data_IF_289517905793
#
_entry.id   IF_289517905793
#
_cell.length_a   1.000
_cell.length_b   1.000
_cell.length_c   1.000
_cell.angle_alpha   90.00
_cell.angle_beta   90.00
_cell.angle_gamma   90.00
#
_symmetry.space_group_name_H-M   'P 1'
#
loop_
_entity.id
_entity.type
_entity.pdbx_description
1 polymer ?
#
# COMPACT_ATOMS: atom_id res chain seq x y z
N UNK A 1 15.55 -6.32 -7.33
CA UNK A 1 14.18 -5.96 -7.09
C UNK A 1 13.87 -4.78 -6.36
N UNK A 2 14.51 -3.47 -7.41
CA UNK A 2 13.66 -1.94 -6.88
C UNK A 2 11.97 -2.33 -6.74
N UNK A 3 12.00 -2.64 -5.49
CA UNK A 3 10.36 -2.30 -6.81
C UNK A 3 9.78 -1.54 -5.22
N UNK A 4 8.35 -1.20 -5.75
CA UNK A 4 7.70 0.18 -4.70
C UNK A 4 7.89 -0.30 -2.96
N UNK A 5 8.14 0.91 -2.13
CA UNK A 5 8.21 0.60 -0.80
C UNK A 5 7.37 1.14 0.09
N UNK A 6 6.37 0.44 0.30
CA UNK A 6 4.98 1.46 2.10
C UNK A 6 6.32 1.62 2.67
N UNK A 7 5.92 3.08 2.85
CA UNK A 7 6.99 3.91 4.66
C UNK A 7 5.61 2.89 5.34
N UNK A 8 5.75 2.26 6.09
CA UNK A 8 4.96 1.11 7.17
C UNK A 8 4.94 2.30 8.25
N UNK A 9 5.29 3.33 8.44
CA UNK A 9 5.53 4.28 9.61
C UNK A 9 4.29 5.21 9.30
N UNK A 10 4.36 5.60 8.01
CA UNK A 10 3.53 7.06 7.54
C UNK A 10 1.94 6.27 7.30
N UNK A 11 2.07 4.93 6.77
CA UNK A 11 0.78 4.09 6.80
C UNK A 11 0.41 3.83 7.91
N UNK A 12 0.80 3.39 8.63
CA UNK A 12 0.26 3.25 10.03
C UNK A 12 -0.35 4.43 11.01
N UNK A 13 0.27 5.54 10.47
CA UNK A 13 -0.10 6.62 11.20
C UNK A 13 -1.69 6.94 10.58
N UNK A 14 -1.59 6.62 9.39
CA UNK A 14 -2.93 6.81 8.35
C UNK A 14 -4.03 5.97 8.57
N UNK A 15 -3.54 4.77 9.38
CA UNK A 15 -4.47 3.74 9.65
C UNK A 15 -4.86 4.34 11.11
N UNK A 16 -4.17 5.07 11.71
CA UNK A 16 -4.74 5.36 13.18
C UNK A 16 -5.73 6.19 13.02
N UNK A 17 -5.55 6.96 12.10
CA UNK A 17 -6.37 8.42 12.28
C UNK A 17 -7.72 8.08 11.93
N UNK A 18 -7.73 7.12 10.73
CA UNK A 18 -8.88 6.56 10.38
C UNK A 18 -9.27 5.49 11.80
N UNK A 19 -9.03 5.40 12.87
CA UNK A 19 -9.07 4.34 14.04
C UNK A 19 -8.94 3.05 13.74
N UNK A 20 -7.96 2.84 13.13
CA UNK A 20 -8.13 1.28 12.94
C UNK A 20 -6.51 1.03 14.09
N UNK A 21 -6.76 0.04 15.01
CA UNK A 21 -5.55 -0.85 15.22
C UNK A 21 -5.68 -1.70 15.27
N UNK A 22 -4.37 -2.58 15.76
CA UNK A 22 -4.38 -3.89 16.04
C UNK A 22 -4.19 -4.90 14.46
N UNK A 23 -5.13 -5.77 14.45
CA UNK A 23 -5.04 -6.24 13.29
C UNK A 23 -6.02 -5.60 12.33
N UNK A 24 -6.62 -4.50 12.52
CA UNK A 24 -7.51 -3.99 11.56
C UNK A 24 -6.34 -3.20 10.87
N UNK A 25 -5.50 -2.39 11.29
CA UNK A 25 -4.29 -2.09 10.85
C UNK A 25 -4.04 -3.08 10.28
N UNK A 26 -3.47 -3.61 10.26
CA UNK A 26 -2.93 -4.84 9.80
C UNK A 26 -3.31 -5.45 8.97
N UNK A 27 -4.74 -5.46 8.40
CA UNK A 27 -5.27 -5.56 7.10
C UNK A 27 -5.79 -4.43 5.91
N UNK A 28 -5.55 -3.07 6.90
CA UNK A 28 -5.55 -1.97 5.89
C UNK A 28 -4.05 -1.76 5.24
N UNK A 29 -2.81 -1.76 6.36
CA UNK A 29 -1.29 -2.15 5.23
C UNK A 29 -1.58 -3.32 4.42
N UNK A 30 -1.77 -4.66 4.40
CA UNK A 30 -1.97 -5.57 3.48
C UNK A 30 -2.39 -4.76 1.99
N UNK A 31 -3.55 -4.80 2.25
CA UNK A 31 -4.73 -4.03 1.23
C UNK A 31 -4.23 -2.81 0.46
N UNK A 32 -3.29 -2.11 1.28
CA UNK A 32 -2.60 -0.85 0.60
C UNK A 32 -0.90 -1.52 0.01
N UNK A 33 -0.51 -2.49 0.33
CA UNK A 33 0.59 -2.95 -0.45
C UNK A 33 0.43 -3.63 -1.18
N UNK A 34 -1.28 -4.27 -1.74
CA UNK A 34 -1.68 -5.38 -3.09
C UNK A 34 -2.22 -3.88 -3.68
N UNK A 35 -2.81 -2.82 -3.72
CA UNK A 35 -3.17 -2.07 -4.89
C UNK A 35 -1.91 -1.04 -4.65
N UNK A 36 -0.78 -1.31 -3.87
CA UNK A 36 0.71 -0.68 -4.83
C UNK A 36 0.73 -1.48 -5.52
N UNK A 37 0.90 -2.88 -5.53
CA UNK A 37 1.35 -3.37 -6.57
C UNK A 37 1.05 -3.80 -7.94
N UNK A 38 -0.93 -3.32 -7.71
CA UNK A 38 -1.45 -3.95 -9.02
C UNK A 38 -1.07 -2.55 -9.59
N UNK A 39 -1.07 -1.49 -8.74
CA UNK A 39 -1.13 0.37 -9.50
C UNK A 39 0.35 0.34 -10.01
N UNK A 40 1.10 -0.07 -9.85
CA UNK A 40 2.25 -0.27 -10.29
C UNK A 40 2.66 -1.22 -11.71
N UNK A 41 2.21 -2.32 -11.53
CA UNK A 41 1.64 -3.11 -13.06
C UNK A 41 1.03 -2.35 -13.83
N UNK A 42 -0.56 -2.05 -13.58
CA UNK A 42 -0.96 -1.16 -14.44
C UNK A 42 -0.34 -0.13 -14.78
N UNK A 43 1.01 0.98 -14.13
CA UNK A 43 1.58 1.91 -14.96
C UNK A 43 2.54 1.47 -16.12
N UNK A 44 2.86 0.29 -15.41
CA UNK A 44 3.79 -0.35 -16.62
C UNK A 44 3.40 -0.87 -17.73
N UNK A 45 2.08 -1.43 -18.17
CA UNK A 45 1.40 -1.67 -19.03
C UNK A 45 0.68 -0.29 -19.64
N UNK A 46 0.40 0.63 -19.27
CA UNK A 46 0.32 1.73 -19.91
C UNK A 46 1.30 1.99 -20.69
N UNK A 47 2.61 2.42 -20.05
CA UNK A 47 3.70 3.05 -20.59
C UNK A 47 4.22 2.19 -21.98
N UNK A 48 3.90 0.63 -22.29
CA UNK A 48 4.47 0.05 -23.32
C UNK A 48 3.37 -0.21 -24.05
N UNK A 49 2.61 0.52 -23.88
CA UNK A 49 1.41 1.25 -25.30
C UNK A 49 1.52 2.46 -26.33
#
# INVERSE_FOLDING_TARGET
MAGLRLDTAAALAAAREMGAAGWAAAELLLALRIGMAEGAAARREGEST
#
